data_IF_005053913272
#
_entry.id   IF_005053913272
#
_cell.length_a   1.000
_cell.length_b   1.000
_cell.length_c   1.000
_cell.angle_alpha   90.00
_cell.angle_beta   90.00
_cell.angle_gamma   90.00
#
_symmetry.space_group_name_H-M   'P 1'
#
loop_
_entity.id
_entity.type
_entity.pdbx_description
1 polymer ?
#
# COMPACT_ATOMS: atom_id res chain seq x y z
N UNK A 1 -45.81 -25.19 34.42
CA UNK A 1 -45.19 -24.45 33.16
C UNK A 1 -44.52 -23.36 32.72
N UNK A 2 -43.13 -23.04 33.00
CA UNK A 2 -42.62 -23.12 31.74
C UNK A 2 -42.45 -21.70 30.82
N UNK A 3 -41.60 -21.26 30.18
CA UNK A 3 -41.03 -20.24 29.43
C UNK A 3 -41.42 -18.97 29.84
N UNK A 4 -40.85 -17.56 29.19
CA UNK A 4 -39.49 -17.57 28.76
C UNK A 4 -39.33 -16.13 28.73
N UNK A 5 -38.37 -15.42 30.03
CA UNK A 5 -37.23 -14.70 29.70
C UNK A 5 -37.10 -14.04 28.50
N UNK A 6 -37.26 -12.84 27.95
CA UNK A 6 -36.66 -12.37 26.35
C UNK A 6 -36.16 -10.97 27.11
N UNK A 7 -34.74 -11.16 27.25
CA UNK A 7 -33.52 -10.13 27.07
C UNK A 7 -33.81 -9.91 25.31
N UNK A 8 -33.85 -8.44 25.50
CA UNK A 8 -33.30 -7.97 24.05
C UNK A 8 -32.57 -6.65 24.81
N UNK A 9 -31.39 -6.49 25.53
CA UNK A 9 -30.34 -5.61 25.44
C UNK A 9 -29.94 -5.19 23.73
N UNK A 10 -30.44 -4.46 22.78
CA UNK A 10 -29.95 -3.53 22.04
C UNK A 10 -29.03 -2.43 22.39
N UNK A 11 -27.71 -2.95 22.92
CA UNK A 11 -26.42 -1.84 22.17
C UNK A 11 -26.54 -1.38 21.16
N UNK A 12 -27.12 -0.47 21.00
CA UNK A 12 -26.75 0.31 19.74
C UNK A 12 -24.92 0.11 19.71
N UNK A 13 -24.32 -0.88 19.47
CA UNK A 13 -23.09 -0.86 19.18
C UNK A 13 -23.24 -0.08 17.26
N UNK A 14 -22.84 1.04 17.46
CA UNK A 14 -22.88 1.62 16.94
C UNK A 14 -20.91 1.64 16.65
N UNK A 15 -20.68 0.30 15.47
CA UNK A 15 -19.33 -0.07 14.99
C UNK A 15 -19.84 1.91 14.07
N UNK A 16 -18.48 2.36 14.08
CA UNK A 16 -17.78 3.40 13.49
C UNK A 16 -17.23 2.38 12.97
N UNK A 17 -17.90 1.96 11.50
CA UNK A 17 -17.59 1.82 10.26
C UNK A 17 -16.81 3.17 9.85
N UNK A 18 -15.79 3.06 9.98
CA UNK A 18 -15.25 4.21 9.11
C UNK A 18 -14.96 3.85 7.93
N UNK A 19 -16.00 4.58 6.55
CA UNK A 19 -16.61 4.50 5.47
C UNK A 19 -15.21 4.60 4.66
N UNK A 20 -13.90 3.99 4.98
CA UNK A 20 -12.64 4.54 4.24
C UNK A 20 -12.83 4.33 2.74
N UNK A 21 -12.81 5.54 2.57
CA UNK A 21 -12.97 5.25 0.39
C UNK A 21 -11.74 4.39 0.37
N UNK A 22 -12.45 3.57 -1.22
CA UNK A 22 -11.88 2.82 -1.79
C UNK A 22 -10.71 4.08 -2.39
N UNK A 23 -9.17 3.94 -2.07
CA UNK A 23 -8.68 4.88 -2.79
C UNK A 23 -7.40 3.69 -3.69
N UNK A 24 -7.38 4.18 -4.78
CA UNK A 24 -6.03 3.73 -5.72
C UNK A 24 -4.90 4.66 -6.02
N UNK A 25 -3.61 4.35 -5.14
CA UNK A 25 -2.76 5.54 -5.78
C UNK A 25 -1.66 4.65 -6.57
N UNK A 26 -1.13 5.83 -7.06
CA UNK A 26 -0.29 6.14 -8.19
C UNK A 26 1.34 5.93 -7.53
N UNK A 27 1.53 5.19 -7.13
CA UNK A 27 3.06 5.00 -6.81
C UNK A 27 4.19 4.75 -7.91
N UNK A 28 4.10 5.25 -9.71
CA UNK A 28 4.58 4.40 -10.38
C UNK A 28 5.78 5.40 -10.87
N UNK A 29 6.04 5.92 -10.41
CA UNK A 29 7.67 7.26 -10.18
C UNK A 29 8.06 7.58 -11.70
N UNK A 30 6.66 7.51 -12.95
CA UNK A 30 7.25 8.13 -14.18
C UNK A 30 6.86 9.83 -14.28
N UNK A 31 8.07 10.42 -14.41
CA UNK A 31 8.16 11.98 -14.47
C UNK A 31 7.46 13.05 -15.45
N UNK A 32 6.61 12.07 -16.79
CA UNK A 32 5.97 12.37 -17.80
C UNK A 32 4.48 11.81 -17.74
N UNK A 33 3.89 10.98 -16.86
CA UNK A 33 2.95 9.94 -16.77
C UNK A 33 2.31 10.70 -15.15
N UNK A 34 0.73 10.28 -15.12
CA UNK A 34 0.14 10.07 -13.75
C UNK A 34 -0.70 8.63 -14.62
N UNK A 35 -1.50 8.01 -13.14
CA UNK A 35 -2.46 7.56 -14.24
C UNK A 35 -3.58 8.09 -14.25
N UNK A 36 -3.97 8.79 -13.31
CA UNK A 36 -5.47 9.23 -13.53
C UNK A 36 -6.74 8.92 -13.35
N UNK A 37 -7.54 9.71 -13.65
CA UNK A 37 -8.72 8.99 -13.57
C UNK A 37 -9.61 8.62 -11.76
N UNK A 38 -9.05 9.66 -10.97
CA UNK A 38 -9.54 9.33 -10.02
C UNK A 38 -8.55 8.66 -8.97
N UNK A 39 -7.63 8.76 -8.96
CA UNK A 39 -6.51 8.05 -8.56
C UNK A 39 -5.71 8.95 -7.10
N UNK A 40 -5.10 9.16 -6.45
CA UNK A 40 -4.40 9.72 -5.59
C UNK A 40 -2.79 9.49 -5.38
N UNK A 41 -1.98 10.13 -5.45
CA UNK A 41 -0.70 9.94 -5.26
C UNK A 41 -0.11 9.69 -3.92
N UNK A 42 1.04 9.12 -3.83
CA UNK A 42 1.50 8.79 -2.79
C UNK A 42 2.86 8.77 -2.91
N UNK A 43 3.72 9.28 -1.67
CA UNK A 43 5.44 9.13 -1.75
C UNK A 43 5.79 8.17 -1.18
N UNK A 44 7.17 7.81 -2.12
CA UNK A 44 7.47 6.27 -2.18
C UNK A 44 9.08 6.41 -1.80
N UNK A 45 9.40 5.50 -0.55
CA UNK A 45 11.39 5.96 -0.80
C UNK A 45 11.39 4.35 -1.17
N UNK A 46 12.11 4.36 -2.07
CA UNK A 46 13.02 2.98 -2.62
C UNK A 46 13.71 2.08 -1.69
N UNK A 47 13.26 1.13 -2.17
CA UNK A 47 14.96 -0.14 -1.53
C UNK A 47 16.28 0.52 -1.91
N UNK A 48 16.35 0.64 -3.36
CA UNK A 48 17.35 0.73 -3.61
C UNK A 48 18.12 2.48 -3.12
N UNK A 49 17.70 3.45 -2.68
CA UNK A 49 18.31 4.76 -1.79
C UNK A 49 17.78 4.11 -0.64
N UNK A 50 17.12 3.40 -0.06
CA UNK A 50 16.96 2.94 1.46
C UNK A 50 18.02 2.09 1.92
N UNK A 51 18.30 1.22 1.43
CA UNK A 51 18.93 0.10 1.84
C UNK A 51 20.71 0.35 1.30
N UNK A 52 21.10 1.05 0.62
CA UNK A 52 21.87 2.23 0.63
C UNK A 52 23.19 2.69 2.18
N UNK A 53 21.78 3.16 2.73
CA UNK A 53 22.22 3.76 3.85
C UNK A 53 22.26 2.90 5.15
N UNK A 54 21.33 1.60 5.36
CA UNK A 54 21.06 0.66 6.14
C UNK A 54 22.26 -0.71 6.11
N UNK A 55 22.67 -0.18 5.31
CA UNK A 55 24.33 -1.27 5.24
C UNK A 55 24.93 -1.71 6.19
N UNK A 56 25.23 -0.68 7.30
CA UNK A 56 25.91 -0.32 8.08
C UNK A 56 25.11 -0.05 9.62
N UNK A 57 23.83 -0.33 9.83
CA UNK A 57 22.81 -0.28 10.73
C UNK A 57 21.91 0.64 10.29
N UNK A 58 21.86 1.44 11.66
CA UNK A 58 21.03 3.42 11.96
C UNK A 58 21.74 3.91 11.40
N UNK A 59 21.34 4.81 10.11
CA UNK A 59 21.92 5.85 9.67
C UNK A 59 22.07 7.36 10.64
N UNK A 60 22.43 8.14 10.50
CA UNK A 60 22.60 9.31 10.96
C UNK A 60 21.25 10.03 10.80
N UNK A 61 20.49 10.64 11.46
CA UNK A 61 19.26 11.21 11.80
C UNK A 61 19.08 12.20 10.33
N UNK A 62 20.13 12.79 10.04
CA UNK A 62 20.43 14.13 9.16
C UNK A 62 20.26 13.42 7.67
N UNK A 63 20.68 11.64 7.45
CA UNK A 63 21.18 12.07 6.19
C UNK A 63 19.18 11.05 6.18
N UNK A 64 18.99 10.12 7.36
CA UNK A 64 17.43 9.76 6.92
C UNK A 64 16.50 10.57 6.40
N UNK A 65 16.29 12.19 7.22
CA UNK A 65 15.72 12.92 7.20
C UNK A 65 15.75 13.70 6.09
N UNK A 66 16.92 13.73 5.29
CA UNK A 66 17.33 14.07 3.69
C UNK A 66 16.59 13.38 2.50
N UNK A 67 16.61 11.87 3.13
CA UNK A 67 16.28 11.11 2.28
C UNK A 67 14.97 10.99 2.41
N UNK A 68 14.19 10.87 3.35
CA UNK A 68 12.19 11.43 3.33
C UNK A 68 12.21 12.74 2.55
N UNK A 69 13.10 13.77 3.00
CA UNK A 69 12.10 15.15 2.49
C UNK A 69 12.75 14.93 0.93
N UNK A 70 13.40 14.14 0.17
CA UNK A 70 13.85 14.05 -1.10
C UNK A 70 12.45 13.18 -1.99
N UNK A 71 12.02 12.64 -1.58
CA UNK A 71 11.24 11.45 -1.52
C UNK A 71 9.32 12.24 -0.83
N UNK A 72 9.58 12.80 -0.14
CA UNK A 72 7.80 14.05 -0.03
C UNK A 72 7.91 14.84 -0.98
N UNK A 73 7.49 14.01 -2.05
CA UNK A 73 7.36 15.13 -3.19
C UNK A 73 5.81 16.02 -2.99
N UNK A 74 5.06 15.14 -2.50
CA UNK A 74 3.32 15.27 -2.67
C UNK A 74 3.20 15.34 -1.11
N UNK A 75 2.95 16.57 -0.32
CA UNK A 75 2.62 16.69 0.85
C UNK A 75 1.18 16.40 1.07
N UNK A 76 1.35 16.24 2.56
CA UNK A 76 -0.12 15.60 3.18
C UNK A 76 -0.70 14.12 2.43
N UNK A 77 0.00 13.78 1.28
CA UNK A 77 -0.36 12.30 1.00
C UNK A 77 1.07 11.22 1.62
N UNK A 78 0.29 10.16 1.57
CA UNK A 78 0.80 8.90 2.70
C UNK A 78 2.29 8.44 2.16
N UNK A 79 3.19 8.28 2.97
CA UNK A 79 4.26 8.11 3.13
C UNK A 79 4.64 6.29 2.81
N UNK A 80 5.48 5.56 1.93
CA UNK A 80 5.27 4.33 1.71
C UNK A 80 7.07 4.01 2.07
N UNK A 81 7.12 3.83 2.78
CA UNK A 81 8.99 3.30 2.59
C UNK A 81 9.28 1.47 2.95
N UNK A 82 10.03 1.66 1.65
CA UNK A 82 10.69 0.45 1.15
C UNK A 82 12.03 0.13 1.61
N UNK A 83 11.95 -0.23 2.59
CA UNK A 83 12.97 -0.52 3.36
C UNK A 83 13.32 -1.98 3.61
N UNK A 84 13.59 -3.14 2.88
CA UNK A 84 13.15 -4.29 3.09
C UNK A 84 14.93 -5.10 3.55
N UNK A 85 15.68 -4.35 3.03
CA UNK A 85 16.68 -5.15 3.69
C UNK A 85 16.78 -4.52 5.41
N UNK A 86 16.02 -3.61 6.28
CA UNK A 86 16.12 -3.78 7.72
C UNK A 86 15.70 -5.12 7.95
N UNK A 87 14.76 -5.67 7.30
CA UNK A 87 14.22 -7.58 7.83
C UNK A 87 15.32 -8.71 7.44
N UNK A 88 16.14 -8.42 6.43
CA UNK A 88 16.87 -9.45 6.31
C UNK A 88 18.28 -9.38 7.15
N UNK A 89 18.64 -10.96 7.57
CA UNK A 89 18.12 -12.22 6.64
C UNK A 89 17.39 -12.48 7.49
N UNK A 90 16.81 -12.12 8.97
CA UNK A 90 16.29 -12.58 10.16
C UNK A 90 14.58 -12.16 10.53
N UNK A 91 14.09 -11.35 9.58
CA UNK A 91 12.63 -11.27 9.54
C UNK A 91 12.55 -9.94 10.76
N UNK A 92 11.41 -10.07 11.28
CA UNK A 92 11.04 -8.71 12.44
C UNK A 92 11.20 -9.40 13.70
N UNK A 93 12.34 -8.44 14.65
CA UNK A 93 12.54 -8.52 15.83
C UNK A 93 12.97 -7.74 16.69
N UNK A 94 13.58 -7.70 18.10
CA UNK A 94 13.38 -6.72 18.58
C UNK A 94 14.26 -5.56 18.38
N UNK A 95 15.85 -5.84 17.49
CA UNK A 95 16.48 -5.02 17.18
C UNK A 95 16.21 -4.08 15.42
N UNK A 96 15.29 -5.07 15.01
CA UNK A 96 15.40 -4.41 13.91
C UNK A 96 13.88 -3.39 13.61
N UNK A 97 12.81 -3.75 15.22
CA UNK A 97 11.31 -3.14 15.34
C UNK A 97 12.40 -1.78 16.15
N UNK A 98 13.21 -1.70 16.84
CA UNK A 98 13.78 -0.46 17.33
C UNK A 98 14.28 0.40 16.40
N UNK A 99 14.97 -0.10 14.92
CA UNK A 99 15.32 0.85 13.92
C UNK A 99 14.30 0.80 13.28
N UNK A 100 13.46 0.61 13.03
CA UNK A 100 12.01 1.29 12.42
C UNK A 100 11.19 1.95 12.97
N UNK A 101 11.00 1.70 14.40
CA UNK A 101 10.46 2.92 15.02
C UNK A 101 11.30 4.44 15.22
N UNK A 102 12.54 3.90 14.89
CA UNK A 102 13.29 4.90 14.80
C UNK A 102 13.57 5.90 14.07
N UNK A 103 12.89 5.18 12.63
CA UNK A 103 13.07 5.82 11.70
C UNK A 103 12.04 6.98 11.49
N UNK A 104 11.28 5.89 11.59
CA UNK A 104 9.67 6.21 11.55
C UNK A 104 9.09 7.60 12.46
N UNK A 105 9.73 7.64 13.34
CA UNK A 105 10.11 8.87 14.25
C UNK A 105 10.59 10.33 13.84
N UNK A 106 11.90 9.55 12.76
CA UNK A 106 12.78 11.06 12.18
C UNK A 106 11.79 11.16 11.48
N UNK A 107 11.39 10.47 10.33
CA UNK A 107 10.88 10.62 9.44
C UNK A 107 9.26 11.81 9.77
N UNK A 108 8.69 11.52 10.76
CA UNK A 108 7.15 12.24 11.03
C UNK A 108 7.57 13.45 11.41
N UNK A 109 9.19 13.64 12.19
CA UNK A 109 9.97 15.13 12.21
C UNK A 109 9.49 16.03 10.95
N UNK A 110 10.09 15.41 9.44
CA UNK A 110 9.91 16.10 8.48
C UNK A 110 8.98 16.24 7.49
N UNK A 111 8.10 15.40 7.79
CA UNK A 111 6.38 15.18 7.54
C UNK A 111 5.70 16.28 8.02
N UNK A 112 4.94 16.69 6.77
CA UNK A 112 3.22 17.23 7.24
C UNK A 112 3.12 16.65 8.34
N UNK A 113 2.27 17.00 9.51
CA UNK A 113 1.12 16.79 10.89
C UNK A 113 0.49 15.72 9.66
N UNK A 114 -0.05 14.50 10.86
CA UNK A 114 -0.72 13.26 10.49
C UNK A 114 -0.40 12.79 8.56
N UNK A 115 0.30 13.05 8.23
CA UNK A 115 1.01 12.04 7.36
C UNK A 115 1.02 10.90 7.69
N UNK A 116 -0.05 10.03 6.63
CA UNK A 116 -0.02 8.36 7.12
C UNK A 116 1.62 7.99 6.59
N UNK A 117 2.07 7.00 7.52
CA UNK A 117 3.61 6.48 7.30
C UNK A 117 3.23 5.16 7.59
N UNK A 118 3.66 4.02 6.57
CA UNK A 118 3.86 3.09 6.81
C UNK A 118 4.85 2.23 5.99
N UNK A 119 5.24 0.76 6.62
CA UNK A 119 6.40 0.07 6.19
C UNK A 119 5.80 -0.91 4.81
N UNK A 120 6.38 -1.10 3.55
CA UNK A 120 5.85 -1.68 2.23
C UNK A 120 6.48 -3.23 2.86
N UNK A 121 5.96 -4.11 2.68
CA UNK A 121 5.15 -5.52 2.84
C UNK A 121 6.05 -6.18 4.23
N UNK A 122 5.67 -5.08 5.18
CA UNK A 122 6.48 -5.37 6.84
C UNK A 122 5.51 -6.39 6.92
N UNK A 123 4.31 -6.52 6.56
CA UNK A 123 2.98 -7.93 7.04
C UNK A 123 3.58 -9.31 6.92
N UNK A 124 4.32 -9.21 5.65
CA UNK A 124 4.62 -10.75 5.02
C UNK A 124 5.58 -11.54 6.05
N UNK A 125 6.70 -10.44 6.98
CA UNK A 125 7.17 -11.34 7.61
C UNK A 125 6.39 -11.36 9.12
N UNK A 126 5.31 -10.87 9.30
CA UNK A 126 4.76 -10.80 10.36
C UNK A 126 3.59 -11.98 10.63
N UNK A 127 4.17 -12.76 11.51
CA UNK A 127 2.87 -13.73 12.42
C UNK A 127 3.02 -14.00 13.51
N UNK A 128 2.41 -14.97 14.24
CA UNK A 128 1.64 -15.04 15.83
C UNK A 128 2.66 -14.77 16.85
N UNK A 129 3.84 -15.12 16.75
CA UNK A 129 4.80 -15.44 17.53
C UNK A 129 5.34 -13.90 17.60
N UNK A 130 5.51 -13.22 16.55
CA UNK A 130 6.40 -12.20 16.35
C UNK A 130 5.51 -11.01 16.04
N UNK A 131 4.12 -11.06 16.15
CA UNK A 131 3.38 -9.99 16.07
C UNK A 131 3.29 -8.84 16.53
N UNK A 132 4.09 -9.00 18.24
CA UNK A 132 4.34 -7.87 19.15
C UNK A 132 5.03 -6.72 18.56
N UNK A 133 5.92 -7.22 17.37
CA UNK A 133 6.97 -6.35 17.35
C UNK A 133 6.17 -5.24 16.34
N UNK A 134 5.45 -5.85 15.51
CA UNK A 134 4.42 -5.19 14.51
C UNK A 134 3.81 -3.84 15.53
N UNK A 135 2.96 -4.35 16.40
CA UNK A 135 2.16 -3.96 16.87
C UNK A 135 2.91 -2.69 18.52
N UNK A 136 4.48 -2.70 18.30
CA UNK A 136 5.06 -1.91 19.08
C UNK A 136 5.46 -0.60 17.98
N UNK A 137 5.54 -1.18 16.35
CA UNK A 137 5.95 -0.40 15.48
C UNK A 137 4.35 0.10 15.65
N UNK A 138 3.41 0.07 15.47
CA UNK A 138 2.01 0.51 15.13
C UNK A 138 1.71 1.62 16.40
N UNK A 139 2.00 1.16 17.42
CA UNK A 139 1.80 2.12 18.52
C UNK A 139 3.14 3.40 18.70
N UNK A 140 3.91 2.90 18.13
CA UNK A 140 5.02 4.35 17.99
C UNK A 140 4.51 5.64 17.60
N UNK A 141 3.78 5.37 16.19
CA UNK A 141 2.87 6.47 15.21
C UNK A 141 1.98 5.94 15.00
N UNK A 142 0.73 6.38 15.36
CA UNK A 142 -0.52 5.51 15.39
C UNK A 142 -1.49 6.35 14.26
N UNK A 143 -0.94 7.15 13.29
CA UNK A 143 -1.14 7.28 12.08
C UNK A 143 -0.29 6.59 10.48
N UNK A 144 -0.68 5.30 10.53
CA UNK A 144 -0.65 4.32 9.71
C UNK A 144 -0.99 3.80 8.84
N UNK A 145 -0.39 3.01 7.50
CA UNK A 145 -1.51 1.89 6.79
C UNK A 145 -0.57 0.73 6.89
N UNK A 146 -1.34 -0.31 6.25
CA UNK A 146 -0.51 -1.84 5.76
C UNK A 146 -0.28 -1.89 4.34
N UNK A 147 0.84 -1.66 4.08
CA UNK A 147 1.09 -1.85 2.60
C UNK A 147 1.53 -3.11 2.24
N UNK A 148 0.53 -4.50 1.99
CA UNK A 148 0.97 -5.57 1.71
C UNK A 148 1.37 -5.76 0.37
N UNK A 149 2.46 -6.47 -0.24
CA UNK A 149 2.57 -6.88 -1.65
C UNK A 149 3.41 -8.35 -1.51
N UNK A 150 2.68 -9.23 -1.89
CA UNK A 150 2.26 -10.26 -2.56
C UNK A 150 3.11 -10.59 -3.87
N UNK A 151 3.81 -10.09 -3.59
CA UNK A 151 4.70 -10.30 -4.69
C UNK A 151 5.24 -11.93 -5.17
N UNK A 152 4.82 -11.59 -6.39
CA UNK A 152 5.34 -13.14 -7.33
C UNK A 152 5.58 -13.32 -8.50
N UNK A 153 6.48 -13.52 -8.81
CA UNK A 153 7.12 -13.61 -10.12
C UNK A 153 6.65 -14.35 -11.66
N UNK A 154 5.72 -15.43 -10.68
CA UNK A 154 5.45 -16.61 -11.24
C UNK A 154 3.92 -16.44 -12.12
N UNK A 155 3.40 -15.01 -12.40
CA UNK A 155 1.60 -14.96 -12.95
C UNK A 155 1.20 -15.63 -12.37
N UNK A 156 1.09 -16.71 -11.38
CA UNK A 156 -0.55 -17.25 -11.06
C UNK A 156 -1.18 -16.65 -9.87
N UNK A 157 -2.57 -16.49 -10.66
CA UNK A 157 -3.11 -15.50 -9.87
C UNK A 157 -3.51 -16.08 -8.74
N UNK A 158 -3.45 -18.09 -8.60
CA UNK A 158 -4.08 -18.81 -7.19
C UNK A 158 -2.93 -18.46 -6.39
N UNK A 159 -1.67 -18.35 -6.98
CA UNK A 159 -0.82 -18.57 -5.25
C UNK A 159 -0.63 -16.70 -5.14
N UNK A 160 -1.12 -15.78 -5.69
CA UNK A 160 -1.25 -14.59 -5.70
C UNK A 160 -2.23 -13.99 -4.62
N UNK A 161 -3.66 -14.60 -4.82
CA UNK A 161 -4.62 -14.80 -4.01
C UNK A 161 -4.43 -15.17 -2.67
N UNK A 162 -4.01 -16.50 -2.02
CA UNK A 162 -3.48 -17.11 -1.10
C UNK A 162 -2.80 -16.10 -0.73
N UNK A 163 -1.24 -15.68 -0.84
CA UNK A 163 -0.87 -14.54 -0.17
C UNK A 163 -1.65 -13.42 0.34
N UNK A 164 -2.08 -12.95 -0.61
CA UNK A 164 -2.66 -11.84 -0.36
C UNK A 164 -4.17 -11.90 0.48
N UNK A 165 -4.27 -12.99 0.53
CA UNK A 165 -5.88 -13.36 1.74
C UNK A 165 -4.88 -13.56 3.06
N UNK A 166 -4.30 -14.00 2.98
CA UNK A 166 -2.82 -14.70 4.41
C UNK A 166 -2.55 -12.78 4.82
N UNK A 167 -1.84 -11.95 3.94
CA UNK A 167 -1.35 -10.97 4.61
C UNK A 167 -2.68 -10.05 4.91
N UNK A 168 -3.72 -10.14 4.67
CA UNK A 168 -5.00 -9.55 4.63
C UNK A 168 -5.21 -10.02 6.15
N UNK A 169 -5.71 -11.29 6.18
CA UNK A 169 -6.28 -11.90 7.76
C UNK A 169 -5.05 -11.56 9.20
N UNK A 170 -3.91 -11.70 8.80
CA UNK A 170 -2.72 -11.19 9.41
C UNK A 170 -2.86 -9.39 9.95
N UNK A 171 -3.29 -8.81 9.18
CA UNK A 171 -3.56 -7.09 9.07
C UNK A 171 -4.67 -7.13 9.94
N UNK A 172 -5.65 -7.49 9.65
CA UNK A 172 -6.99 -7.34 10.22
C UNK A 172 -7.04 -7.74 11.78
N UNK A 173 -5.95 -8.79 12.02
CA UNK A 173 -5.92 -9.02 13.62
C UNK A 173 -4.87 -8.33 14.38
N UNK A 174 -4.00 -7.54 13.42
CA UNK A 174 -3.09 -6.38 14.35
C UNK A 174 -3.40 -5.21 14.47
N UNK A 175 -4.46 -4.37 13.12
CA UNK A 175 -5.26 -3.80 13.59
C UNK A 175 -6.46 -3.63 12.71
N UNK A 176 -7.45 -3.76 13.03
CA UNK A 176 -8.59 -3.92 12.07
C UNK A 176 -9.22 -2.83 11.53
N UNK A 177 -8.82 -1.74 12.19
CA UNK A 177 -9.19 -0.10 11.77
C UNK A 177 -8.38 0.49 11.15
N UNK A 178 -6.93 -0.19 10.70
CA UNK A 178 -5.80 0.88 10.16
C UNK A 178 -6.53 0.47 8.41
N UNK A 179 -5.82 1.40 7.94
CA UNK A 179 -6.23 1.29 6.57
C UNK A 179 -5.38 0.37 6.05
N UNK A 180 -5.87 -0.45 4.97
CA UNK A 180 -4.75 -1.94 4.34
C UNK A 180 -5.31 -1.19 2.90
N UNK A 181 -3.67 -0.82 1.93
CA UNK A 181 -3.96 -0.69 0.35
C UNK A 181 -2.84 -1.56 0.56
N UNK A 182 -2.71 -3.24 -0.36
CA UNK A 182 -1.74 -3.77 -1.18
C UNK A 182 -1.04 -3.32 -2.27
N UNK A 183 0.12 -3.48 -2.58
CA UNK A 183 0.94 -3.11 -3.50
C UNK A 183 0.45 -4.03 -4.09
N UNK A 184 0.33 -3.37 -5.72
CA UNK A 184 0.63 -3.84 -7.19
C UNK A 184 1.24 -3.43 -7.79
N UNK A 185 2.37 -4.49 -8.19
CA UNK A 185 3.44 -4.05 -9.33
C UNK A 185 2.47 -4.10 -10.78
N UNK A 186 3.10 -3.37 -11.51
CA UNK A 186 2.60 -3.41 -12.94
C UNK A 186 3.31 -5.00 -13.75
N UNK A 187 2.76 -4.97 -14.56
CA UNK A 187 2.90 -5.93 -15.27
C UNK A 187 4.37 -5.44 -16.26
N UNK A 188 5.50 -6.44 -16.17
CA UNK A 188 7.09 -6.58 -16.39
C UNK A 188 7.00 -6.77 -17.69
N UNK A 189 6.36 -7.86 -18.68
CA UNK A 189 6.00 -8.05 -19.88
C UNK A 189 4.80 -7.96 -20.19
N UNK A 190 4.41 -6.32 -20.58
CA UNK A 190 3.14 -5.96 -20.89
C UNK A 190 2.61 -6.23 -22.57
N UNK A 191 3.32 -6.80 -22.78
CA UNK A 191 3.16 -6.80 -24.63
C UNK A 191 2.81 -8.61 -24.30
N UNK A 192 3.18 -9.53 -23.46
CA UNK A 192 2.42 -11.07 -23.30
C UNK A 192 1.14 -10.82 -22.16
N UNK A 193 -0.24 -11.12 -23.04
CA UNK A 193 -1.34 -11.11 -22.74
C UNK A 193 -1.80 -11.70 -21.22
N UNK A 194 -1.24 -13.00 -21.00
CA UNK A 194 -1.10 -13.79 -20.41
C UNK A 194 -1.15 -12.93 -18.38
N UNK A 195 0.21 -12.10 -18.53
CA UNK A 195 0.17 -10.46 -17.63
C UNK A 195 -0.83 -9.79 -17.59
N UNK A 196 -1.09 -9.24 -18.08
CA UNK A 196 -2.07 -8.24 -17.80
C UNK A 196 -3.16 -8.79 -17.74
N UNK A 197 -3.86 -10.41 -18.38
CA UNK A 197 -5.16 -10.71 -18.31
C UNK A 197 -5.22 -11.16 -16.28
N UNK A 198 -4.20 -11.70 -15.93
CA UNK A 198 -3.61 -11.77 -14.30
C UNK A 198 -3.84 -10.88 -13.61
N UNK A 199 -3.00 -9.77 -14.01
CA UNK A 199 -3.07 -8.68 -13.20
C UNK A 199 -4.25 -7.67 -13.81
N UNK A 200 -5.24 -7.70 -14.58
CA UNK A 200 -6.53 -7.36 -14.81
C UNK A 200 -7.95 -8.36 -13.44
N UNK A 201 -7.41 -9.34 -13.34
CA UNK A 201 -8.25 -10.39 -12.20
C UNK A 201 -7.74 -9.90 -10.71
N UNK A 202 -6.15 -9.32 -10.57
CA UNK A 202 -6.13 -8.94 -9.13
C UNK A 202 -6.68 -8.12 -8.59
N UNK A 203 -7.20 -7.22 -9.93
CA UNK A 203 -7.70 -5.79 -9.97
C UNK A 203 -8.90 -6.42 -9.49
N UNK A 204 -9.74 -7.20 -10.01
CA UNK A 204 -11.18 -7.01 -10.20
C UNK A 204 -11.54 -8.16 -8.66
N UNK A 205 -10.13 -8.81 -7.66
CA UNK A 205 -10.86 -9.07 -6.45
C UNK A 205 -9.96 -8.01 -5.56
N UNK A 206 -9.23 -7.28 -5.56
CA UNK A 206 -8.74 -5.99 -4.58
C UNK A 206 -10.11 -5.14 -4.75
N UNK A 207 -10.91 -5.04 -6.17
CA UNK A 207 -11.83 -4.26 -5.99
C UNK A 207 -13.60 -4.94 -4.85
N UNK A 208 -13.41 -6.01 -5.27
CA UNK A 208 -14.76 -6.83 -4.74
C UNK A 208 -14.38 -7.12 -3.17
N UNK A 209 -12.75 -7.01 -2.02
CA UNK A 209 -12.87 -7.81 -1.42
C UNK A 209 -13.04 -5.95 -0.75
N UNK A 210 -13.97 -6.70 0.34
CA UNK A 210 -14.83 -4.96 1.13
C UNK A 210 -13.59 -5.16 2.23
N UNK A 211 -12.56 -6.34 2.57
CA UNK A 211 -11.47 -5.99 3.83
C UNK A 211 -10.38 -4.77 3.30
N UNK A 212 -10.08 -4.54 2.16
CA UNK A 212 -8.97 -3.72 1.63
C UNK A 212 -9.91 -2.40 1.69
N UNK A 213 -8.81 -1.32 1.52
CA UNK A 213 -9.82 0.20 1.57
C UNK A 213 -8.97 1.11 0.46
N UNK A 214 -8.44 -0.28 -0.71
CA UNK A 214 -7.57 0.55 -1.84
C UNK A 214 -6.16 -0.57 -2.57
N UNK A 215 -5.95 0.18 -3.18
CA UNK A 215 -4.37 -0.25 -3.49
C UNK A 215 -3.76 0.43 -4.18
N UNK A 216 -1.95 0.61 -4.46
CA UNK A 216 -1.36 0.90 -4.62
C UNK A 216 -0.68 0.45 -5.71
N UNK A 217 -0.66 1.09 -7.04
CA UNK A 217 -0.55 0.80 -8.29
C UNK A 217 1.34 1.13 -8.49
N UNK A 218 2.09 0.52 -7.99
CA UNK A 218 4.16 0.45 -8.35
C UNK A 218 4.36 0.43 -9.56
N UNK A 219 4.88 0.93 -10.26
CA UNK A 219 6.14 1.02 -11.30
C UNK A 219 7.06 0.17 -11.35
N UNK A 220 7.72 -0.50 -12.35
CA UNK A 220 9.14 -1.28 -11.87
C UNK A 220 10.32 -0.58 -11.53
N UNK A 221 10.21 0.97 -11.25
CA UNK A 221 11.25 1.61 -11.10
C UNK A 221 12.03 1.20 -9.99
N UNK A 222 11.98 0.31 -8.96
CA UNK A 222 12.94 0.18 -8.19
C UNK A 222 13.54 -1.25 -8.42
N UNK A 223 13.55 -2.24 -9.70
CA UNK A 223 14.07 -3.51 -9.26
C UNK A 223 15.33 -3.85 -10.92
N UNK A 224 14.91 -2.26 -11.20
CA UNK A 224 15.62 -2.59 -12.76
C UNK A 224 15.85 -1.03 -13.47
N UNK A 225 17.15 -1.13 -13.81
CA UNK A 225 17.36 0.54 -13.81
C UNK A 225 16.35 0.49 -15.02
N UNK A 226 14.95 1.76 -14.98
CA UNK A 226 14.12 1.23 -15.73
C UNK A 226 14.73 2.79 -17.20
N UNK A 227 15.18 2.03 -17.95
CA UNK A 227 16.05 2.87 -18.95
C UNK A 227 14.89 3.73 -19.47
N UNK A 228 15.72 4.41 -20.33
CA UNK A 228 14.50 5.50 -21.25
C UNK A 228 13.71 4.75 -21.79
N UNK A 229 13.46 3.59 -22.26
CA UNK A 229 12.58 2.23 -23.28
C UNK A 229 11.42 2.24 -22.49
N UNK A 230 11.32 2.00 -20.95
CA UNK A 230 10.01 1.86 -20.25
C UNK A 230 9.23 3.11 -19.61
N UNK A 231 10.15 4.45 -19.60
CA UNK A 231 9.79 5.92 -19.24
C UNK A 231 8.88 5.53 -20.60
N UNK A 232 9.52 5.72 -22.01
CA UNK A 232 8.73 6.35 -23.45
C UNK A 232 7.51 4.98 -23.33
N UNK A 233 7.38 3.65 -22.88
CA UNK A 233 6.72 2.86 -23.29
C UNK A 233 5.31 2.92 -22.26
N UNK A 234 5.62 3.50 -20.81
CA UNK A 234 4.71 3.64 -19.93
C UNK A 234 3.67 4.12 -20.66
N UNK A 235 3.55 5.69 -21.52
CA UNK A 235 2.19 5.97 -21.62
C UNK A 235 1.46 5.29 -22.60
N UNK A 236 2.21 4.13 -23.49
CA UNK A 236 1.69 3.29 -24.34
C UNK A 236 1.17 1.99 -24.06
N UNK A 237 1.62 2.16 -22.48
CA UNK A 237 1.38 0.22 -21.97
C UNK A 237 -0.18 0.02 -22.03
N UNK A 238 -0.39 -1.23 -22.16
CA UNK A 238 -1.66 -2.19 -22.35
C UNK A 238 -2.21 -2.08 -21.15
N UNK A 239 -1.30 -1.98 -20.15
CA UNK A 239 -2.02 -2.23 -18.80
C UNK A 239 -2.23 -1.00 -18.15
N UNK A 240 -1.91 0.10 -18.47
CA UNK A 240 -2.63 1.54 -17.83
C UNK A 240 -3.79 1.80 -18.91
N UNK A 241 -3.67 1.41 -20.16
CA UNK A 241 -5.16 1.76 -20.45
C UNK A 241 -6.37 0.12 -19.98
N UNK A 242 -5.88 -0.56 -19.26
CA UNK A 242 -6.98 -1.45 -18.63
C UNK A 242 -7.26 -0.94 -17.69
N UNK A 243 -5.97 -0.52 -17.03
CA UNK A 243 -6.22 0.20 -15.52
C UNK A 243 -7.24 1.27 -15.33
N UNK A 244 -6.97 2.57 -16.50
CA UNK A 244 -7.66 3.77 -16.33
C UNK A 244 -9.16 3.43 -16.82
N UNK A 245 -9.32 2.42 -17.69
CA UNK A 245 -10.52 1.38 -17.86
C UNK A 245 -11.71 1.67 -17.06
N UNK A 246 -11.11 0.51 -16.23
CA UNK A 246 -11.14 -0.20 -15.09
C UNK A 246 -11.33 1.25 -14.06
N UNK A 247 -10.69 2.28 -13.45
CA UNK A 247 -10.73 3.22 -12.77
C UNK A 247 -12.06 3.91 -13.09
N UNK A 248 -12.61 4.03 -14.51
CA UNK A 248 -13.62 4.87 -14.65
C UNK A 248 -14.94 4.71 -14.35
N UNK A 249 -14.39 3.11 -14.43
CA UNK A 249 -16.39 2.44 -13.98
C UNK A 249 -16.24 2.01 -12.61
N UNK A 250 -14.78 2.18 -11.90
CA UNK A 250 -15.07 2.03 -10.32
C UNK A 250 -15.39 3.04 -9.38
N UNK A 251 -15.08 4.50 -9.83
CA UNK A 251 -15.93 5.76 -9.29
C UNK A 251 -16.64 6.57 -10.22
N UNK A 252 -17.60 5.34 -11.34
CA UNK A 252 -18.28 6.15 -12.28
C UNK A 252 -17.62 7.31 -12.75
N UNK A 253 -17.10 7.54 -13.60
CA UNK A 253 -16.01 8.88 -13.71
C UNK A 253 -17.48 8.97 -15.08
N UNK A 254 -17.09 10.16 -15.62
CA UNK A 254 -17.96 10.66 -16.81
C UNK A 254 -19.70 10.12 -17.02
N UNK A 255 -20.16 9.91 -15.51
CA UNK A 255 -21.51 9.76 -15.64
C UNK A 255 -22.21 8.48 -15.28
N UNK A 256 -21.22 7.47 -14.97
CA UNK A 256 -21.24 6.39 -14.94
C UNK A 256 -21.67 5.54 -13.21
N UNK A 257 -22.69 4.93 -12.97
CA UNK A 257 -22.67 4.72 -11.50
C UNK A 257 -21.68 3.99 -10.98
N UNK A 258 -21.00 4.93 -9.67
CA UNK A 258 -20.17 4.69 -8.94
C UNK A 258 -20.15 3.21 -8.29
N UNK A 259 -19.02 2.14 -8.06
CA UNK A 259 -18.95 1.09 -7.34
C UNK A 259 -18.36 0.66 -6.11
N UNK A 260 -17.56 2.23 -6.32
CA UNK A 260 -16.43 2.28 -5.05
C UNK A 260 -16.97 3.93 -4.53
N UNK A 261 -16.41 4.41 -3.58
CA UNK A 261 -16.35 5.87 -3.39
C UNK A 261 -15.35 5.99 -3.13
N UNK A 262 -14.29 7.28 -3.21
CA UNK A 262 -12.81 7.03 -3.16
C UNK A 262 -11.88 7.62 -4.18
N UNK A 263 -12.42 8.05 -5.23
CA UNK A 263 -11.91 8.63 -6.23
C UNK A 263 -11.00 10.06 -5.68
N UNK A 264 -10.19 10.28 -5.97
CA UNK A 264 -10.04 12.18 -5.87
C UNK A 264 -10.29 12.38 -7.25
N UNK A 265 -11.88 13.34 -6.92
CA UNK A 265 -12.08 13.88 -8.21
C UNK A 265 -11.13 15.42 -8.06
N UNK A 266 -10.34 15.66 -8.87
CA UNK A 266 -9.82 17.46 -8.76
C UNK A 266 -11.04 17.97 -9.10
N UNK A 267 -12.23 18.57 -8.22
CA UNK A 267 -13.36 19.56 -8.53
C UNK A 267 -11.68 20.73 -8.69
N UNK A 268 -11.79 21.32 -10.17
CA UNK A 268 -10.74 22.27 -10.51
C UNK A 268 -11.29 23.80 -9.35
N UNK A 269 -10.60 24.27 -9.49
CA UNK A 269 -9.68 25.73 -8.78
C UNK A 269 -11.28 26.63 -9.52
#
# INVERSE_FOLDING_TARGET
>A
MLAKIFTVAALLSSAFGLNHKFTVFDATEYPNMTIGYGTSLINHVPDYECDPLLKKGLPSEKDWKKLIEKFALFPGYPMQLDCQGILEPHGINEDNTQVMKTLQTWSAQVLPNNTIIGWFNLIEHTNVTNSRFYLDIIANYSNQAFFPAPILWDAVLKSWKRRITLQVGVAKNLGPELPLWPVLLTPIDDMARIWVDNWKKQIEWLIENVAVNGFVVRGPGSYLPCVEDCLHRAPKSRWLRVLRQRLTKLYGLHGDVPQREGAQVFTGV
#
